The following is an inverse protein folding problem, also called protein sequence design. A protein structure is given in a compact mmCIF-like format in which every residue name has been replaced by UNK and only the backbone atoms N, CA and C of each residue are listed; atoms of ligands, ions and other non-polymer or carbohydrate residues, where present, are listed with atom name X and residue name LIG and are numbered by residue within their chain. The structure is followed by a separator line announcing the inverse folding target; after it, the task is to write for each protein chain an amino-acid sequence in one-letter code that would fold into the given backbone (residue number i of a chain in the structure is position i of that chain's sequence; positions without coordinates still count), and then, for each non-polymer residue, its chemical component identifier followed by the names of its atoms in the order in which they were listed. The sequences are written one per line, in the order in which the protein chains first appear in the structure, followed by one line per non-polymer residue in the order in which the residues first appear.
data_IF_755283450454
#
_entry.id   IF_755283450454
#
_cell.length_a   1.000
_cell.length_b   1.000
_cell.length_c   1.000
_cell.angle_alpha   90.00
_cell.angle_beta   90.00
_cell.angle_gamma   90.00
#
_symmetry.space_group_name_H-M   'P 1'
#
loop_
_entity.id
_entity.type
_entity.pdbx_description
1 polymer ?
#
# COMPACT_ATOMS: atom_id res chain seq x y z
N UNK A 1 -31.81 5.26 1.00
CA UNK A 1 -30.72 4.05 0.82
C UNK A 1 -30.42 3.20 2.28
N UNK A 2 -30.51 2.11 2.19
CA UNK A 2 -29.68 1.14 3.54
C UNK A 2 -28.09 1.20 3.58
N UNK A 3 -27.95 1.22 4.94
CA UNK A 3 -26.51 1.27 5.24
C UNK A 3 -25.81 -0.18 4.42
N UNK A 4 -26.23 -1.13 4.19
CA UNK A 4 -25.50 -1.70 3.43
C UNK A 4 -25.41 -1.67 2.38
N UNK A 5 -26.34 -0.95 1.39
CA UNK A 5 -25.82 -0.26 0.17
C UNK A 5 -24.84 0.93 -0.18
N UNK A 6 -24.83 1.48 1.18
CA UNK A 6 -23.42 2.27 1.08
C UNK A 6 -22.09 2.04 1.22
N UNK A 7 -22.54 0.62 1.89
CA UNK A 7 -21.23 0.03 2.30
C UNK A 7 -20.46 -1.10 1.26
N UNK A 8 -21.97 -1.36 0.14
CA UNK A 8 -21.47 -1.64 -0.91
C UNK A 8 -20.98 -0.91 -1.78
N UNK A 9 -21.06 -0.36 -2.09
CA UNK A 9 -20.77 0.77 -2.99
C UNK A 9 -18.99 1.33 -2.58
N UNK A 10 -19.13 1.91 -0.98
CA UNK A 10 -17.45 1.95 -0.83
C UNK A 10 -16.21 0.60 -0.89
N UNK A 11 -16.93 -0.30 -0.66
CA UNK A 11 -16.55 -1.77 -0.77
C UNK A 11 -16.21 -1.50 -2.68
N UNK A 12 -17.04 -1.41 -3.39
CA UNK A 12 -16.70 -1.24 -4.62
C UNK A 12 -15.89 -0.67 -5.41
N UNK A 13 -15.93 0.47 -4.59
CA UNK A 13 -14.75 1.89 -5.05
C UNK A 13 -13.39 2.06 -4.67
N UNK A 14 -13.45 1.50 -3.01
CA UNK A 14 -11.96 1.11 -2.40
C UNK A 14 -11.31 0.35 -3.16
N UNK A 15 -12.02 -1.34 -3.80
CA UNK A 15 -11.21 -2.19 -4.72
C UNK A 15 -10.63 -1.58 -5.98
N UNK A 16 -11.56 -0.61 -6.40
CA UNK A 16 -11.30 -0.24 -7.61
C UNK A 16 -9.81 0.90 -7.22
N UNK A 17 -9.85 1.57 -6.36
CA UNK A 17 -8.60 2.47 -6.24
C UNK A 17 -7.47 1.89 -5.83
N UNK A 18 -7.57 0.77 -5.08
CA UNK A 18 -6.61 -0.24 -4.47
C UNK A 18 -5.85 -0.91 -6.12
N UNK A 19 -7.12 -1.91 -6.74
CA UNK A 19 -6.74 -2.22 -8.11
C UNK A 19 -5.62 -1.30 -9.33
N UNK A 20 -6.50 -0.13 -9.06
CA UNK A 20 -5.38 0.95 -10.17
C UNK A 20 -3.45 1.48 -9.59
N UNK A 21 -3.79 0.71 -8.19
CA UNK A 21 -2.47 1.06 -7.10
C UNK A 21 -1.32 -0.40 -7.79
N UNK A 22 -1.81 -1.66 -7.84
CA UNK A 22 -1.33 -2.66 -7.67
C UNK A 22 0.07 -3.15 -8.50
N UNK A 23 0.58 -2.18 -9.66
CA UNK A 23 1.11 -2.94 -10.33
C UNK A 23 2.12 -1.94 -10.33
N UNK A 24 2.62 -1.08 -9.25
CA UNK A 24 3.64 -0.09 -9.38
C UNK A 24 3.91 0.16 -8.13
N UNK A 25 4.12 -0.30 -7.07
CA UNK A 25 4.53 0.15 -5.20
C UNK A 25 5.54 -0.42 -4.87
N UNK A 26 6.35 0.44 -4.28
CA UNK A 26 7.18 -0.71 -3.18
C UNK A 26 7.10 -0.30 -1.65
N UNK A 27 7.08 -1.90 -1.03
CA UNK A 27 7.04 -2.17 0.12
C UNK A 27 8.01 -1.72 1.42
N UNK A 28 8.52 -0.57 2.00
CA UNK A 28 9.78 -0.52 2.87
C UNK A 28 10.50 0.78 2.67
N UNK A 29 11.55 1.41 3.43
CA UNK A 29 11.57 2.82 3.30
C UNK A 29 12.93 3.00 2.38
N UNK A 30 13.44 3.89 1.44
CA UNK A 30 13.98 4.10 0.99
C UNK A 30 14.75 5.60 2.08
N UNK A 31 16.05 5.12 1.95
CA UNK A 31 16.61 6.09 2.61
C UNK A 31 18.34 6.58 2.08
N UNK A 32 18.86 7.70 2.22
CA UNK A 32 20.22 8.32 1.33
C UNK A 32 21.16 6.79 2.12
N UNK A 33 21.85 6.54 1.52
CA UNK A 33 23.14 5.96 1.62
C UNK A 33 24.22 6.37 2.55
N UNK A 34 24.74 6.26 3.72
CA UNK A 34 25.82 7.15 4.22
C UNK A 34 27.14 7.06 3.64
N UNK A 35 27.42 6.00 3.20
CA UNK A 35 28.82 5.47 2.59
C UNK A 35 28.55 5.22 0.93
N UNK A 36 27.18 5.76 0.45
CA UNK A 36 27.31 5.76 -1.14
C UNK A 36 27.14 7.17 -1.90
N UNK A 37 26.78 7.18 -3.55
CA UNK A 37 26.20 7.92 -3.89
C UNK A 37 24.33 8.25 -3.75
N UNK A 38 24.33 6.89 -3.99
CA UNK A 38 22.75 6.31 -3.92
C UNK A 38 22.36 6.34 -2.87
N UNK A 39 21.05 5.68 -2.73
CA UNK A 39 20.03 5.50 -1.40
C UNK A 39 19.86 4.16 -1.36
N UNK A 40 18.99 3.38 -0.67
CA UNK A 40 18.91 2.40 0.32
C UNK A 40 17.47 1.86 0.51
N UNK A 41 16.77 0.76 -0.18
CA UNK A 41 15.67 0.44 -0.22
C UNK A 41 15.68 -0.76 1.26
N UNK A 42 15.17 -0.42 2.12
CA UNK A 42 14.96 -1.27 3.45
C UNK A 42 14.06 -1.74 3.23
N UNK A 43 13.30 -3.11 3.55
CA UNK A 43 12.10 -3.85 3.12
C UNK A 43 12.13 -5.40 3.99
N UNK A 44 10.88 -5.64 4.04
CA UNK A 44 11.78 -7.20 4.70
C UNK A 44 10.30 -8.05 3.53
N UNK A 45 10.98 -9.35 3.30
CA UNK A 45 10.42 -10.29 2.55
C UNK A 45 10.06 -11.59 3.46
N UNK A 46 9.49 -12.04 3.75
CA UNK A 46 8.76 -13.44 4.46
C UNK A 46 9.36 -12.87 6.22
N UNK A 47 9.40 -12.06 6.37
CA UNK A 47 9.47 -11.60 7.49
C UNK A 47 11.40 -11.44 7.75
N UNK A 48 12.36 -11.61 6.96
CA UNK A 48 13.30 -10.84 6.67
C UNK A 48 13.56 -9.92 6.33
N UNK A 49 14.29 -9.52 6.92
CA UNK A 49 14.92 -7.31 6.39
C UNK A 49 15.91 -7.66 4.79
N UNK A 50 15.53 -7.36 3.98
CA UNK A 50 16.28 -6.85 3.12
C UNK A 50 16.71 -5.76 2.56
N UNK A 51 18.00 -5.55 2.21
CA UNK A 51 18.61 -4.06 1.97
C UNK A 51 18.88 -4.11 0.69
N UNK A 52 18.29 -3.12 -0.32
CA UNK A 52 18.68 -3.23 -1.68
C UNK A 52 19.50 -1.75 -2.00
N UNK A 53 20.27 -1.88 -3.32
CA UNK A 53 20.99 -0.68 -3.04
C UNK A 53 20.36 0.03 -4.69
N UNK A 54 19.96 1.25 -4.31
CA UNK A 54 18.79 1.97 -5.38
C UNK A 54 19.76 3.38 -5.78
N UNK A 55 20.04 3.07 -7.41
CA UNK A 55 20.85 4.07 -7.55
C UNK A 55 20.68 5.03 -7.45
N UNK A 56 21.20 6.49 -7.46
CA UNK A 56 20.94 7.74 -7.86
C UNK A 56 19.87 8.39 -8.48
N UNK A 57 20.00 7.88 -10.14
CA UNK A 57 19.01 8.47 -11.47
C UNK A 57 17.85 7.37 -10.86
N UNK A 58 17.81 6.33 -10.18
CA UNK A 58 16.44 5.99 -9.83
C UNK A 58 15.63 6.30 -8.59
N UNK A 59 16.42 6.62 -7.61
CA UNK A 59 16.02 6.76 -6.56
C UNK A 59 14.56 7.83 -6.31
N UNK A 60 14.41 8.95 -6.87
CA UNK A 60 13.16 9.83 -6.93
C UNK A 60 11.95 8.48 -7.11
N UNK A 61 12.17 7.85 -8.13
CA UNK A 61 10.91 7.18 -8.88
C UNK A 61 10.95 5.85 -7.29
N UNK A 62 11.96 5.44 -6.72
CA UNK A 62 11.49 4.53 -5.79
C UNK A 62 11.27 5.12 -4.62
N UNK A 63 11.38 6.18 -4.40
CA UNK A 63 10.49 7.05 -3.19
C UNK A 63 9.39 7.07 -3.38
N UNK A 64 8.92 7.70 -4.75
CA UNK A 64 7.22 7.70 -5.10
C UNK A 64 6.78 6.49 -5.03
N UNK A 65 7.14 5.04 -5.27
CA UNK A 65 6.93 4.16 -5.21
C UNK A 65 6.35 3.33 -4.00
N UNK A 66 7.58 4.33 -2.55
CA UNK A 66 7.13 3.48 -1.22
C UNK A 66 6.51 4.40 -0.74
N UNK A 67 5.73 5.87 -0.92
CA UNK A 67 4.64 6.49 -0.82
C UNK A 67 2.94 6.00 -1.17
N UNK A 68 3.41 5.43 -2.68
CA UNK A 68 2.44 4.86 -3.10
C UNK A 68 2.19 3.62 -2.17
N UNK A 69 3.02 2.69 -1.92
CA UNK A 69 2.72 1.56 -1.03
C UNK A 69 1.76 1.94 0.30
N UNK A 70 2.11 3.26 0.96
CA UNK A 70 1.56 4.06 2.08
C UNK A 70 -0.11 3.94 1.81
N UNK A 71 -0.17 4.53 0.60
CA UNK A 71 -1.66 4.86 0.61
C UNK A 71 -2.19 3.45 -0.24
N UNK A 72 -1.66 2.63 -0.50
CA UNK A 72 -2.33 1.21 -0.63
C UNK A 72 -2.94 0.97 0.39
N UNK A 73 -1.57 1.09 1.75
CA UNK A 73 -1.81 0.06 2.79
C UNK A 73 -2.86 0.64 3.29
N UNK A 74 -3.19 1.98 3.41
CA UNK A 74 -4.24 2.81 4.00
C UNK A 74 -5.27 2.88 3.51
N UNK A 75 -5.70 2.48 1.90
CA UNK A 75 -6.96 1.90 1.35
C UNK A 75 -7.38 0.33 1.51
N UNK A 76 -6.35 -0.90 1.53
CA UNK A 76 -6.46 -1.75 2.14
C UNK A 76 -6.98 -1.79 3.31
N UNK A 77 -6.87 -1.30 4.81
CA UNK A 77 -7.39 -0.83 6.00
C UNK A 77 -8.61 -0.42 5.67
N UNK A 78 -8.77 0.41 5.04
CA UNK A 78 -10.27 0.84 5.07
C UNK A 78 -11.40 -0.31 4.17
N UNK A 79 -11.01 -0.43 3.47
CA UNK A 79 -11.39 -1.99 2.68
C UNK A 79 -12.07 -2.55 3.77
N UNK A 80 -10.61 -3.54 4.63
CA UNK A 80 -11.01 -4.73 5.56
C UNK A 80 -12.23 -4.42 6.71
N UNK A 81 -11.98 -2.80 7.04
CA UNK A 81 -12.91 -2.36 7.85
C UNK A 81 -14.33 -2.41 7.63
N UNK A 82 -14.43 -2.14 5.93
CA UNK A 82 -15.79 -1.90 5.10
C UNK A 82 -16.55 -3.68 5.08
N UNK A 83 -15.58 -4.26 4.77
CA UNK A 83 -15.42 -5.71 4.65
C UNK A 83 -16.29 -6.36 6.24
N UNK A 84 -15.68 -6.31 6.93
CA UNK A 84 -16.24 -6.71 8.69
C UNK A 84 -17.45 -5.83 9.13
N UNK A 85 -17.51 -3.98 8.74
CA UNK A 85 -19.12 -4.01 8.71
C UNK A 85 -20.14 -4.79 7.92
N UNK A 86 -19.77 -4.56 6.45
CA UNK A 86 -20.44 -5.58 5.81
C UNK A 86 -21.10 -6.86 6.48
N UNK A 87 -19.98 -7.90 6.76
CA UNK A 87 -20.11 -9.09 7.57
C UNK A 87 -20.62 -9.03 8.89
N UNK A 88 -20.98 -8.42 9.55
CA UNK A 88 -21.41 -7.82 11.03
C UNK A 88 -22.77 -7.58 10.57
N UNK A 89 -23.03 -6.91 9.37
CA UNK A 89 -24.87 -6.49 9.45
C UNK A 89 -25.14 -7.85 8.45
N UNK A 90 -24.87 -8.31 7.67
CA UNK A 90 -25.15 -9.86 6.48
C UNK A 90 -25.44 -10.96 7.95
N UNK A 91 -24.88 -10.81 8.87
CA UNK A 91 -25.00 -12.34 9.66
C UNK A 91 -26.20 -11.93 11.12
N UNK A 92 -26.67 -10.74 10.45
CA UNK A 92 -27.96 -11.03 12.19
C UNK A 92 -29.31 -12.09 11.60
#
# INVERSE_FOLDING_TARGET
MKRIDLLRKQQTRLGEDIAAMLDSFLIGTVAKSPSMSGHNLTTKVEGKTVTLYVRKDIAPMAIEMSIRYKKLWTLIQKLSKVNWEILNLESK
#
